data_IF_890158703858
#
_entry.id   IF_890158703858
#
_cell.length_a   1.000
_cell.length_b   1.000
_cell.length_c   1.000
_cell.angle_alpha   90.00
_cell.angle_beta   90.00
_cell.angle_gamma   90.00
#
_symmetry.space_group_name_H-M   'P 1'
#
loop_
_entity.id
_entity.type
_entity.pdbx_description
1 polymer ?
#
# COMPACT_ATOMS: atom_id res chain seq x y z
N UNK A 1 11.54 -5.44 28.54
CA UNK A 1 10.98 -3.77 27.97
C UNK A 1 9.77 -4.71 28.31
N UNK A 2 8.75 -3.93 29.05
CA UNK A 2 7.99 -4.57 29.61
C UNK A 2 6.54 -3.50 28.48
N UNK A 3 5.71 -4.34 27.42
CA UNK A 3 4.86 -3.44 27.18
C UNK A 3 3.73 -2.49 27.90
N UNK A 4 3.38 -1.82 27.43
CA UNK A 4 2.62 -0.94 28.45
C UNK A 4 1.13 -1.91 28.09
N UNK A 5 0.22 -1.98 29.11
CA UNK A 5 -0.98 -2.49 28.89
C UNK A 5 -1.66 -1.87 27.71
N UNK A 6 -1.74 -0.38 27.19
CA UNK A 6 -2.70 0.28 26.59
C UNK A 6 -1.61 0.43 25.26
N UNK A 7 -0.50 0.01 25.00
CA UNK A 7 -0.33 -0.30 23.61
C UNK A 7 -0.38 -2.23 22.94
N UNK A 8 -0.33 -2.76 23.96
CA UNK A 8 -0.98 -4.17 23.64
C UNK A 8 -2.75 -4.10 23.22
N UNK A 9 -3.11 -3.47 23.59
CA UNK A 9 -4.74 -2.87 23.66
C UNK A 9 -5.19 -2.04 22.19
N UNK A 10 -4.57 -1.38 22.00
CA UNK A 10 -4.32 -0.39 20.76
C UNK A 10 -4.06 -1.44 19.74
N UNK A 11 -2.91 -1.86 19.46
CA UNK A 11 -2.78 -3.39 18.65
C UNK A 11 -4.04 -4.28 18.25
N UNK A 12 -4.34 -4.93 19.43
CA UNK A 12 -5.71 -5.85 19.71
C UNK A 12 -6.72 -5.17 18.64
N UNK A 13 -6.67 -3.82 18.82
CA UNK A 13 -8.39 -3.12 18.30
C UNK A 13 -8.23 -3.02 16.80
N UNK A 14 -6.64 -2.78 16.57
CA UNK A 14 -6.53 -2.73 15.04
C UNK A 14 -6.76 -3.86 14.58
N UNK A 15 -6.02 -4.92 15.00
CA UNK A 15 -5.92 -6.41 14.67
C UNK A 15 -7.96 -6.50 14.57
N UNK A 16 -8.37 -6.23 15.26
CA UNK A 16 -10.21 -6.93 14.90
C UNK A 16 -10.29 -5.85 14.10
N UNK A 17 -10.06 -4.76 13.82
CA UNK A 17 -10.44 -3.85 12.97
C UNK A 17 -10.01 -4.84 11.21
N UNK A 18 -8.73 -4.62 11.48
CA UNK A 18 -8.67 -5.62 10.31
C UNK A 18 -9.41 -7.03 9.65
N UNK A 19 -9.59 -7.48 10.83
CA UNK A 19 -10.51 -8.95 10.47
C UNK A 19 -11.86 -8.50 9.89
N UNK A 20 -12.40 -7.79 10.77
CA UNK A 20 -13.52 -7.20 10.05
C UNK A 20 -13.39 -6.63 8.64
N UNK A 21 -12.60 -5.66 8.82
CA UNK A 21 -12.60 -5.22 7.17
C UNK A 21 -12.24 -6.27 6.37
N UNK A 22 -11.50 -7.57 6.28
CA UNK A 22 -11.25 -8.70 5.63
C UNK A 22 -12.49 -9.50 5.20
N UNK A 23 -13.61 -9.93 6.60
CA UNK A 23 -14.61 -10.35 6.86
C UNK A 23 -15.58 -9.85 5.78
N UNK A 24 -15.93 -8.66 5.96
CA UNK A 24 -17.33 -7.54 5.79
C UNK A 24 -16.92 -6.16 5.18
N UNK A 25 -15.75 -6.07 4.83
CA UNK A 25 -15.74 -4.54 4.15
C UNK A 25 -15.60 -3.66 5.25
N UNK A 26 -15.07 -1.96 4.71
CA UNK A 26 -15.19 -0.92 5.71
C UNK A 26 -16.56 -0.79 6.31
N UNK A 27 -17.62 -1.41 5.80
CA UNK A 27 -19.15 -1.47 6.57
C UNK A 27 -19.06 -2.07 8.02
N UNK A 28 -18.33 -3.47 7.69
CA UNK A 28 -18.25 -3.89 8.95
C UNK A 28 -17.21 -3.68 10.44
N UNK A 29 -16.72 -2.40 9.66
CA UNK A 29 -16.01 -2.06 10.57
C UNK A 29 -16.23 -0.99 11.47
N UNK A 30 -16.68 -1.06 12.57
CA UNK A 30 -17.66 -0.40 13.80
C UNK A 30 -16.57 -0.37 14.48
N UNK A 31 -16.85 0.63 15.40
CA UNK A 31 -15.94 0.80 16.79
C UNK A 31 -16.75 0.17 17.73
N UNK A 32 -18.13 -0.31 17.56
CA UNK A 32 -18.66 -1.27 18.35
C UNK A 32 -18.29 -2.80 18.28
N UNK A 33 -18.29 -3.01 16.84
CA UNK A 33 -18.18 -4.34 16.43
C UNK A 33 -16.11 -4.64 16.84
N UNK A 34 -15.13 -3.41 16.42
CA UNK A 34 -14.00 -3.70 17.13
C UNK A 34 -14.20 -4.14 18.72
N UNK A 35 -14.52 -3.13 19.49
CA UNK A 35 -14.94 -3.35 20.73
C UNK A 35 -15.51 -4.53 21.70
N UNK A 36 -16.73 -5.10 21.01
CA UNK A 36 -17.12 -6.47 20.83
C UNK A 36 -16.25 -7.52 20.90
N UNK A 37 -15.28 -7.21 19.45
CA UNK A 37 -14.35 -8.35 19.43
C UNK A 37 -13.10 -8.53 20.39
N UNK A 38 -12.63 -7.39 20.34
CA UNK A 38 -11.61 -7.45 21.72
C UNK A 38 -12.09 -7.67 23.09
N UNK A 39 -13.25 -7.33 23.71
CA UNK A 39 -13.48 -7.40 25.01
C UNK A 39 -13.44 -6.16 25.94
N UNK A 40 -13.71 -4.96 25.31
CA UNK A 40 -13.34 -3.74 25.26
C UNK A 40 -14.63 -2.92 25.83
N UNK A 41 -14.49 -2.01 26.84
CA UNK A 41 -15.99 -0.90 26.88
C UNK A 41 -16.34 -0.01 25.97
N UNK A 42 -16.44 0.51 25.42
CA UNK A 42 -16.60 1.69 24.59
C UNK A 42 -15.92 2.76 25.28
N UNK A 43 -15.87 3.18 26.51
CA UNK A 43 -15.33 4.14 26.96
C UNK A 43 -13.76 4.09 26.60
N UNK A 44 -12.94 2.60 26.65
CA UNK A 44 -12.09 1.87 26.91
C UNK A 44 -11.22 2.29 25.41
N UNK A 45 -12.34 1.99 24.50
CA UNK A 45 -12.31 2.06 22.55
C UNK A 45 -12.10 3.16 22.19
N UNK A 46 -12.72 4.36 23.08
CA UNK A 46 -12.57 6.05 22.74
C UNK A 46 -11.70 6.91 23.23
N UNK A 47 -10.69 6.12 24.24
CA UNK A 47 -9.11 6.61 24.65
C UNK A 47 -8.02 6.07 23.61
N UNK A 48 -8.57 5.28 22.94
CA UNK A 48 -7.45 4.51 21.74
C UNK A 48 -7.85 5.59 20.63
N UNK A 49 -9.32 5.42 19.78
CA UNK A 49 -9.48 5.91 19.11
C UNK A 49 -10.77 7.08 19.25
N UNK A 50 -10.58 8.23 18.40
CA UNK A 50 -12.04 8.99 19.33
C UNK A 50 -13.37 8.89 18.32
N UNK A 51 -13.22 8.77 17.04
CA UNK A 51 -14.08 7.95 16.27
C UNK A 51 -13.71 7.24 15.41
N UNK A 52 -14.57 6.87 14.06
CA UNK A 52 -14.21 5.33 13.13
C UNK A 52 -13.45 5.69 11.91
N UNK A 53 -13.44 7.51 11.83
CA UNK A 53 -12.41 8.32 11.16
C UNK A 53 -10.95 8.07 10.77
N UNK A 54 -10.95 7.99 12.35
CA UNK A 54 -9.47 8.17 13.42
C UNK A 54 -8.82 6.48 13.14
N UNK A 55 -10.02 5.72 13.67
CA UNK A 55 -9.63 4.55 13.76
C UNK A 55 -8.94 3.74 12.02
N UNK A 56 -10.08 4.22 10.95
CA UNK A 56 -9.43 3.71 9.56
C UNK A 56 -8.86 4.11 8.97
N UNK A 57 -8.07 5.55 9.57
CA UNK A 57 -7.35 6.17 9.14
C UNK A 57 -5.59 5.69 9.22
N UNK A 58 -5.38 5.50 10.71
CA UNK A 58 -4.57 4.38 11.07
C UNK A 58 -4.51 3.07 10.87
N UNK A 59 -5.50 2.39 10.57
CA UNK A 59 -5.71 1.49 9.83
C UNK A 59 -4.69 1.12 8.53
N UNK A 60 -5.12 2.20 7.80
CA UNK A 60 -4.81 2.76 6.23
C UNK A 60 -3.04 2.89 6.28
N UNK A 61 -2.68 3.66 7.46
CA UNK A 61 -1.58 4.02 7.70
C UNK A 61 -0.42 2.93 8.04
N UNK A 62 -1.34 1.67 8.55
CA UNK A 62 -0.51 0.55 9.08
C UNK A 62 -0.55 -0.04 7.82
N UNK A 63 -1.54 -0.29 7.03
CA UNK A 63 -1.87 -0.90 5.90
C UNK A 63 -0.25 -0.53 4.61
N UNK A 64 -0.17 1.04 4.60
CA UNK A 64 1.20 1.55 3.84
C UNK A 64 2.17 1.33 4.04
N UNK A 65 2.81 1.31 5.49
CA UNK A 65 3.86 1.41 6.00
C UNK A 65 4.41 -0.69 5.47
N UNK A 66 3.19 -1.37 5.85
CA UNK A 66 3.70 -2.37 5.50
C UNK A 66 3.56 -3.13 4.21
N UNK A 67 3.10 -2.15 3.21
CA UNK A 67 3.51 -2.25 1.87
C UNK A 67 5.00 -1.13 1.35
N UNK A 68 5.02 -0.17 2.27
CA UNK A 68 6.80 0.41 2.18
C UNK A 68 7.60 -0.67 2.27
N UNK A 69 7.43 -1.86 3.72
CA UNK A 69 8.45 -2.56 4.22
C UNK A 69 8.70 -3.65 2.94
N UNK A 70 7.44 -4.29 2.81
CA UNK A 70 7.24 -4.84 1.51
C UNK A 70 8.37 -4.89 0.52
N UNK A 71 8.07 -4.06 -0.28
CA UNK A 71 8.77 -2.83 -1.32
C UNK A 71 10.05 -2.94 -0.83
N UNK A 72 10.60 -2.47 -0.15
CA UNK A 72 11.89 -2.29 0.54
C UNK A 72 12.85 -3.56 0.53
N UNK A 73 12.06 -4.73 1.32
CA UNK A 73 12.64 -6.08 1.11
C UNK A 73 12.87 -6.67 0.10
N UNK A 74 11.65 -6.35 -1.42
CA UNK A 74 11.73 -6.86 -2.49
C UNK A 74 12.67 -6.18 -2.51
N UNK A 75 13.27 -5.00 -3.24
CA UNK A 75 14.01 -4.08 -3.66
C UNK A 75 15.19 -4.84 -3.37
N UNK A 76 15.74 -5.20 -1.84
CA UNK A 76 16.92 -5.17 -1.38
C UNK A 76 17.92 -6.68 -1.85
N UNK A 77 16.57 -7.66 -2.32
CA UNK A 77 16.91 -9.21 -2.43
C UNK A 77 17.58 -8.90 -3.97
N UNK A 78 17.40 -7.91 -4.83
CA UNK A 78 17.84 -8.23 -6.05
C UNK A 78 19.47 -7.22 -6.22
N UNK A 79 20.58 -8.30 -7.29
CA UNK A 79 21.47 -7.58 -7.13
C UNK A 79 21.66 -6.12 -8.14
N UNK A 80 20.62 -6.32 -9.43
CA UNK A 80 20.50 -4.95 -10.15
C UNK A 80 19.63 -4.59 -9.89
N UNK A 81 20.09 -3.00 -9.58
CA UNK A 81 18.36 -2.23 -9.32
C UNK A 81 17.34 -2.32 -10.22
N UNK A 82 17.53 -2.79 -11.69
CA UNK A 82 15.97 -2.51 -12.28
C UNK A 82 15.56 -3.95 -11.98
N UNK A 83 16.23 -4.85 -11.68
CA UNK A 83 15.47 -6.32 -11.32
C UNK A 83 14.76 -5.92 -9.80
N UNK A 84 15.30 -5.40 -8.82
CA UNK A 84 14.91 -4.63 -7.27
C UNK A 84 13.70 -3.52 -7.83
N UNK A 85 13.89 -2.99 -8.50
CA UNK A 85 12.75 -1.86 -9.21
C UNK A 85 11.16 -2.60 -9.73
N UNK A 86 11.31 -3.66 -10.56
CA UNK A 86 10.35 -4.81 -10.97
C UNK A 86 9.82 -5.60 -9.88
N UNK A 87 10.74 -6.10 -8.77
CA UNK A 87 10.48 -6.70 -7.82
C UNK A 87 9.51 -6.04 -6.66
N UNK A 88 9.57 -4.85 -6.43
CA UNK A 88 9.26 -3.64 -5.79
C UNK A 88 7.95 -3.56 -6.41
N UNK A 89 7.66 -3.32 -7.90
CA UNK A 89 6.55 -2.85 -8.30
C UNK A 89 5.35 -4.17 -8.07
N UNK A 90 6.42 -5.84 -8.33
CA UNK A 90 5.51 -6.77 -8.05
C UNK A 90 5.02 -6.78 -6.80
N UNK A 91 5.81 -6.78 -5.55
CA UNK A 91 5.59 -6.61 -4.14
C UNK A 91 4.14 -5.18 -4.13
N UNK A 92 4.16 -4.46 -4.91
CA UNK A 92 2.89 -3.85 -4.99
C UNK A 92 1.46 -4.03 -5.54
N UNK A 93 1.88 -5.18 -6.35
CA UNK A 93 0.57 -5.59 -7.26
C UNK A 93 -0.09 -6.52 -6.27
N UNK A 94 0.72 -7.69 -6.07
CA UNK A 94 0.41 -8.50 -4.79
C UNK A 94 -0.15 -8.00 -3.58
N UNK A 95 0.31 -7.00 -3.14
CA UNK A 95 -0.68 -6.24 -1.71
C UNK A 95 -1.68 -5.75 -2.45
N UNK A 96 -2.02 -4.81 -3.63
CA UNK A 96 -3.12 -4.49 -3.98
C UNK A 96 -4.46 -5.44 -4.33
N UNK A 97 -4.30 -6.33 -5.28
CA UNK A 97 -4.81 -7.44 -5.44
C UNK A 97 -5.12 -8.47 -4.65
N UNK A 98 -4.32 -8.89 -3.78
CA UNK A 98 -4.74 -9.69 -2.22
C UNK A 98 -5.85 -9.57 -1.44
N UNK A 99 -6.25 -8.02 -1.27
CA UNK A 99 -7.40 -7.71 -0.44
C UNK A 99 -7.97 -6.33 -1.23
N UNK A 100 -9.49 -6.76 -2.58
CA UNK A 100 -9.88 -5.45 -2.60
C UNK A 100 -10.58 -4.47 -1.49
N UNK A 101 -10.15 -4.69 -0.17
CA UNK A 101 -11.13 -4.19 0.84
C UNK A 101 -10.09 -3.29 1.04
N UNK A 102 -8.81 -3.91 1.34
CA UNK A 102 -7.84 -2.92 1.63
C UNK A 102 -7.31 -2.11 0.43
N UNK A 103 -7.37 -2.35 -0.46
CA UNK A 103 -7.29 -1.28 -1.27
C UNK A 103 -8.39 0.11 -1.18
N UNK A 104 -9.40 -0.98 -1.54
CA UNK A 104 -10.37 0.49 -1.01
C UNK A 104 -10.15 1.49 -0.43
N UNK A 105 -10.06 0.60 0.93
CA UNK A 105 -9.67 1.41 2.24
C UNK A 105 -8.53 2.61 1.80
N UNK A 106 -7.47 2.24 1.60
CA UNK A 106 -6.11 2.97 1.00
C UNK A 106 -6.72 4.01 0.13
N UNK A 107 -7.21 3.59 -0.72
CA UNK A 107 -8.02 4.94 -1.76
C UNK A 107 -8.86 5.93 -1.49
N UNK A 108 -9.69 5.64 -0.15
CA UNK A 108 -10.91 6.20 0.37
C UNK A 108 -10.34 7.13 1.19
N UNK A 109 -9.08 6.63 2.30
CA UNK A 109 -8.79 7.84 2.69
C UNK A 109 -7.82 8.53 2.24
N UNK A 110 -6.69 7.87 1.36
CA UNK A 110 -5.93 9.02 0.98
C UNK A 110 -6.75 10.14 0.24
N UNK A 111 -8.15 10.21 -0.38
CA UNK A 111 -8.55 10.79 -0.79
C UNK A 111 -9.48 11.74 -0.42
N UNK A 112 -9.65 11.54 1.10
CA UNK A 112 -10.50 12.59 1.86
C UNK A 112 -10.27 12.49 3.75
N UNK A 113 -9.37 11.61 3.90
CA UNK A 113 -8.92 11.82 5.45
C UNK A 113 -7.79 13.13 6.02
N UNK A 114 -8.75 13.76 7.05
CA UNK A 114 -7.93 14.88 7.39
C UNK A 114 -6.52 14.95 8.07
N UNK A 115 -6.62 13.31 8.44
CA UNK A 115 -5.15 12.63 9.63
C UNK A 115 -4.04 12.99 8.55
N UNK A 116 -2.43 13.35 9.37
CA UNK A 116 -1.62 13.37 8.88
C UNK A 116 -0.39 11.87 8.32
N UNK A 117 -1.02 10.90 9.51
CA UNK A 117 -0.61 9.36 9.43
C UNK A 117 -0.69 8.92 8.15
N UNK A 118 -1.70 8.89 7.34
CA UNK A 118 -2.01 7.89 6.36
C UNK A 118 -1.13 8.81 4.86
N UNK A 119 -0.93 10.18 5.03
CA UNK A 119 -0.74 10.55 4.60
C UNK A 119 1.17 10.83 4.12
N UNK A 120 1.65 10.62 5.84
CA UNK A 120 2.83 10.36 5.98
C UNK A 120 3.32 8.98 5.35
N UNK A 121 2.73 7.85 5.56
CA UNK A 121 2.89 6.45 5.00
C UNK A 121 2.52 5.96 3.61
N UNK A 122 1.76 7.23 2.76
CA UNK A 122 2.03 7.13 1.27
C UNK A 122 2.84 7.76 0.92
N UNK A 123 3.12 9.07 0.96
CA UNK A 123 4.30 9.66 0.99
C UNK A 123 5.74 8.85 1.26
N UNK A 124 5.95 7.91 1.52
CA UNK A 124 7.23 6.73 1.88
C UNK A 124 6.49 6.11 1.17
N UNK A 125 5.87 5.35 0.94
CA UNK A 125 5.55 4.86 -0.43
C UNK A 125 5.54 5.40 -1.76
N UNK A 126 5.59 6.53 -1.98
CA UNK A 126 5.90 7.01 -3.24
C UNK A 126 7.23 7.80 -3.37
N UNK A 127 8.02 8.15 -2.31
CA UNK A 127 9.86 7.92 -2.47
C UNK A 127 9.98 6.70 -2.46
N UNK A 128 9.78 5.59 -2.23
CA UNK A 128 10.31 4.35 -2.80
C UNK A 128 10.59 4.12 -4.01
N UNK A 129 9.33 4.58 -4.90
CA UNK A 129 9.68 4.38 -6.79
C UNK A 129 9.96 5.73 -6.47
N UNK A 130 10.44 6.59 -6.09
CA UNK A 130 11.28 7.56 -6.77
C UNK A 130 12.90 6.95 -6.14
N UNK A 131 13.32 6.51 -5.18
CA UNK A 131 14.09 5.98 -5.16
C UNK A 131 14.54 5.16 -6.17
N UNK A 132 14.00 4.12 -5.98
CA UNK A 132 13.92 2.92 -6.75
C UNK A 132 14.30 3.51 -8.59
N UNK A 133 13.69 4.53 -9.04
CA UNK A 133 13.70 4.72 -10.44
C UNK A 133 15.62 5.78 -10.31
N UNK A 134 15.43 6.21 -9.22
CA UNK A 134 17.16 7.65 -9.04
C UNK A 134 17.96 5.76 -9.45
N UNK A 135 17.77 4.85 -8.03
CA UNK A 135 19.33 4.40 -8.44
C UNK A 135 19.56 3.48 -9.31
N UNK A 136 18.30 2.95 -10.20
CA UNK A 136 18.39 2.60 -11.96
C UNK A 136 19.03 3.57 -12.39
N UNK A 137 19.03 4.75 -12.75
CA UNK A 137 19.50 5.89 -13.26
C UNK A 137 20.92 6.18 -12.94
N UNK A 138 21.00 6.08 -12.00
CA UNK A 138 23.12 6.27 -11.62
C UNK A 138 23.48 4.79 -11.81
N UNK A 139 22.86 3.44 -11.71
CA UNK A 139 23.47 2.87 -12.39
C UNK A 139 23.72 2.61 -13.86
N UNK A 140 22.82 3.50 -14.96
CA UNK A 140 22.79 3.57 -16.18
C UNK A 140 21.73 2.89 -16.98
N UNK A 141 20.77 2.01 -16.03
CA UNK A 141 20.38 1.00 -16.43
C UNK A 141 18.88 1.70 -17.25
N UNK A 142 18.76 3.14 -16.56
CA UNK A 142 17.26 3.51 -16.69
C UNK A 142 18.15 5.10 -17.83
N UNK A 143 16.86 5.98 -18.58
CA UNK A 143 17.70 7.07 -18.57
C UNK A 143 17.55 7.81 -17.83
N UNK A 144 18.37 8.69 -17.98
CA UNK A 144 18.57 9.83 -17.11
C UNK A 144 17.08 11.03 -17.62
N UNK A 145 17.31 11.43 -16.03
CA UNK A 145 15.69 12.43 -15.98
C UNK A 145 15.58 13.51 -14.61
N UNK A 146 14.80 13.71 -14.98
CA UNK A 146 14.10 13.64 -13.41
C UNK A 146 13.21 12.29 -12.80
N UNK A 147 13.81 11.72 -11.87
CA UNK A 147 13.29 10.36 -11.15
C UNK A 147 12.04 10.57 -10.90
N UNK A 148 11.42 11.75 -10.18
CA UNK A 148 10.29 11.92 -9.68
C UNK A 148 9.04 11.68 -10.89
N UNK A 149 9.39 12.75 -12.08
CA UNK A 149 8.56 12.44 -13.25
C UNK A 149 8.73 10.78 -13.60
N UNK A 150 9.51 10.34 -14.23
CA UNK A 150 9.34 8.51 -14.14
C UNK A 150 8.94 7.79 -13.15
N UNK A 151 8.99 8.27 -12.24
CA UNK A 151 8.33 7.61 -11.10
C UNK A 151 6.45 7.54 -10.71
N UNK A 152 6.24 8.89 -11.60
CA UNK A 152 4.97 9.32 -11.50
C UNK A 152 4.73 7.89 -12.85
N UNK A 153 5.02 8.23 -13.50
CA UNK A 153 4.88 7.36 -15.05
C UNK A 153 4.69 6.08 -14.66
N UNK A 154 5.47 5.66 -13.84
CA UNK A 154 5.56 4.41 -13.44
C UNK A 154 4.42 3.71 -12.49
N UNK A 155 4.43 4.52 -11.38
CA UNK A 155 3.48 4.35 -10.53
C UNK A 155 1.90 4.44 -11.17
N UNK A 156 1.94 5.75 -11.92
CA UNK A 156 -0.06 5.65 -12.94
C UNK A 156 0.08 4.29 -13.31
N UNK A 157 0.75 4.31 -13.93
CA UNK A 157 1.00 2.90 -14.70
C UNK A 157 0.46 1.33 -13.76
N UNK A 158 1.42 1.59 -12.91
CA UNK A 158 1.22 0.13 -12.30
C UNK A 158 -0.25 0.29 -11.45
N UNK A 159 -0.32 1.31 -11.04
CA UNK A 159 -1.99 1.65 -10.04
C UNK A 159 -3.24 1.74 -11.53
N UNK A 160 -3.02 1.97 -12.56
CA UNK A 160 -4.02 1.97 -13.31
C UNK A 160 -4.31 -0.03 -13.95
N UNK A 161 -3.23 -0.22 -13.96
CA UNK A 161 -3.28 -1.81 -14.56
C UNK A 161 -3.77 -2.23 -13.15
N UNK A 162 -3.38 -2.41 -11.89
CA UNK A 162 -4.68 -2.66 -10.87
C UNK A 162 -5.83 -2.34 -10.75
N UNK A 163 -6.18 -1.05 -10.81
CA UNK A 163 -7.33 -0.78 -10.70
C UNK A 163 -8.09 -1.11 -11.94
N UNK A 164 -7.87 -1.23 -13.13
CA UNK A 164 -8.16 -2.21 -14.06
C UNK A 164 -8.38 -3.58 -14.08
N UNK A 165 -7.69 -4.08 -13.39
CA UNK A 165 -8.17 -5.63 -12.79
C UNK A 165 -9.07 -5.67 -11.78
N UNK A 166 -9.33 -4.84 -10.47
CA UNK A 166 -9.92 -4.77 -9.36
C UNK A 166 -11.69 -4.51 -9.81
N UNK A 167 -11.93 -3.37 -11.01
CA UNK A 167 -13.18 -3.27 -11.81
C UNK A 167 -13.40 -4.18 -13.32
N UNK A 168 -12.62 -4.61 -13.67
CA UNK A 168 -12.99 -6.03 -14.66
C UNK A 168 -12.66 -5.45 -16.19
N UNK A 169 -12.25 -4.62 -15.72
CA UNK A 169 -12.08 -4.17 -17.59
C UNK A 169 -10.39 -4.37 -18.19
N UNK A 170 -9.25 -5.70 -16.99
CA UNK A 170 -8.23 -6.22 -17.40
C UNK A 170 -9.16 -6.85 -18.50
N UNK A 171 -8.51 -6.82 -20.01
CA UNK A 171 -8.50 -8.07 -20.50
C UNK A 171 -7.30 -8.24 -21.51
N UNK A 172 -6.81 -9.35 -21.90
CA UNK A 172 -5.55 -9.88 -22.70
C UNK A 172 -5.55 -9.54 -24.12
N UNK A 173 -6.48 -9.88 -24.75
CA UNK A 173 -7.07 -9.00 -25.76
C UNK A 173 -6.60 -7.54 -25.90
N UNK A 174 -6.89 -6.95 -25.42
CA UNK A 174 -6.64 -5.09 -24.87
C UNK A 174 -4.95 -4.95 -24.53
N UNK A 175 -3.88 -6.47 -24.33
CA UNK A 175 -2.77 -6.29 -23.73
C UNK A 175 -2.59 -5.62 -22.06
N UNK A 176 -3.42 -5.75 -21.14
CA UNK A 176 -3.90 -5.28 -20.32
C UNK A 176 -4.23 -6.71 -18.94
N UNK A 177 -3.32 -7.57 -19.40
CA UNK A 177 -3.42 -8.85 -18.62
C UNK A 177 -2.65 -8.70 -17.59
N UNK A 178 -1.88 -9.33 -17.09
CA UNK A 178 -1.13 -9.20 -15.93
C UNK A 178 -0.67 -7.88 -15.43
N UNK A 179 -0.99 -7.58 -14.13
CA UNK A 179 -0.51 -5.81 -13.84
C UNK A 179 0.75 -5.96 -13.79
N UNK A 180 1.88 -6.67 -13.41
CA UNK A 180 3.56 -7.16 -13.29
C UNK A 180 4.08 -7.30 -14.65
N UNK A 181 3.56 -8.37 -15.31
CA UNK A 181 3.45 -8.50 -16.47
C UNK A 181 3.70 -7.09 -18.02
N UNK A 182 2.52 -6.34 -17.51
CA UNK A 182 2.69 -5.04 -18.36
C UNK A 182 3.45 -3.62 -17.76
N UNK A 183 4.01 -3.93 -16.27
CA UNK A 183 4.60 -3.04 -16.01
C UNK A 183 6.11 -3.37 -16.06
N UNK A 184 6.65 -4.44 -16.22
CA UNK A 184 8.01 -5.14 -16.93
C UNK A 184 8.22 -5.11 -18.30
N UNK A 185 7.11 -4.98 -19.03
CA UNK A 185 7.06 -5.06 -20.45
C UNK A 185 7.56 -3.29 -20.78
N UNK A 186 6.93 -2.36 -19.92
CA UNK A 186 7.39 -0.80 -19.97
C UNK A 186 8.89 -0.79 -19.17
N UNK A 187 9.54 -1.39 -18.33
CA UNK A 187 10.67 -0.96 -17.95
C UNK A 187 11.49 -1.50 -18.88
N UNK A 188 11.70 -2.83 -19.18
CA UNK A 188 11.80 -3.61 -20.32
C UNK A 188 12.29 -2.53 -21.63
N UNK A 189 11.45 -1.97 -22.44
CA UNK A 189 11.54 -0.58 -23.17
C UNK A 189 12.48 0.76 -22.47
N UNK A 190 12.55 1.03 -21.07
CA UNK A 190 13.05 2.03 -20.79
C UNK A 190 14.40 1.74 -20.90
N UNK A 191 14.67 0.24 -20.57
CA UNK A 191 16.17 -0.39 -20.07
C UNK A 191 17.34 -0.05 -21.01
N UNK A 192 18.48 0.43 -21.01
CA UNK A 192 19.50 0.60 -21.44
C UNK A 192 20.34 -0.64 -21.20
N UNK A 193 21.61 -0.43 -22.75
CA UNK A 193 22.51 -1.59 -22.31
C UNK A 193 23.83 -1.36 -21.86
#
# INVERSE_FOLDING_TARGET
MRATRGGTTRRALLDAAAGLLEEGGMGAVTLRAVGERVGVTKQALHNHFADKATLLSVLAARYLWRLDERMAEAAQRAEVPVEGLEAMVGAYVRFALGSPSRYRLIGQEMSGSAHEEVHEAARSVHARFVGGVAACQEAGELPGGDPVELAAILFATTHGAVELTLSGHAREEKGLGDPVELVGALLARLRRD
#
